data_IF_438757954636
#
_entry.id   IF_438757954636
#
_cell.length_a   1.000
_cell.length_b   1.000
_cell.length_c   1.000
_cell.angle_alpha   90.00
_cell.angle_beta   90.00
_cell.angle_gamma   90.00
#
_symmetry.space_group_name_H-M   'P 1'
#
loop_
_entity.id
_entity.type
_entity.pdbx_description
1 polymer ?
#
# COMPACT_ATOMS: atom_id res chain seq x y z
N UNK A 1 24.41 2.58 0.72
CA UNK A 1 23.38 3.08 0.06
C UNK A 1 23.13 3.26 -1.61
N UNK A 2 21.90 2.37 -2.46
CA UNK A 2 21.90 2.71 -3.16
C UNK A 2 21.35 3.65 -4.34
N UNK A 3 21.28 4.19 -5.21
CA UNK A 3 21.13 5.20 -5.95
C UNK A 3 19.60 4.90 -6.49
N UNK A 4 18.70 5.65 -6.08
CA UNK A 4 16.96 5.88 -6.46
C UNK A 4 16.51 6.43 -7.41
N UNK A 5 15.84 6.09 -7.98
CA UNK A 5 14.95 6.64 -9.23
C UNK A 5 13.82 7.01 -8.79
N UNK A 6 12.84 7.80 -9.00
CA UNK A 6 11.20 7.74 -9.15
C UNK A 6 10.83 8.87 -10.46
N UNK A 7 9.55 8.09 -10.65
CA UNK A 7 8.85 8.94 -11.43
C UNK A 7 8.04 9.78 -11.18
N UNK A 8 8.77 11.17 -11.04
CA UNK A 8 7.56 12.55 -10.34
C UNK A 8 6.66 12.78 -11.08
N UNK A 9 5.80 13.21 -10.12
CA UNK A 9 4.64 13.54 -10.76
C UNK A 9 4.71 15.38 -11.21
N UNK A 10 5.09 15.63 -10.71
CA UNK A 10 5.42 16.89 -10.73
C UNK A 10 5.84 17.30 -12.19
N UNK A 11 6.82 16.46 -12.30
CA UNK A 11 8.04 16.68 -13.93
C UNK A 11 7.35 15.71 -14.56
N UNK A 12 6.69 15.16 -14.66
CA UNK A 12 6.11 14.02 -15.24
C UNK A 12 7.25 12.58 -15.77
N UNK A 13 8.22 13.11 -15.43
CA UNK A 13 9.85 12.18 -15.48
C UNK A 13 10.02 11.23 -14.63
N UNK A 14 11.06 10.78 -15.20
CA UNK A 14 11.93 9.61 -13.94
C UNK A 14 13.56 10.32 -13.56
N UNK A 15 13.30 10.80 -12.24
CA UNK A 15 14.83 11.41 -11.93
C UNK A 15 14.85 11.18 -10.74
N UNK A 16 16.39 11.24 -10.60
CA UNK A 16 17.49 10.43 -9.32
C UNK A 16 16.79 11.21 -8.14
N UNK A 17 16.21 10.00 -6.86
CA UNK A 17 15.88 10.95 -5.65
C UNK A 17 16.99 11.65 -5.13
N UNK A 18 16.82 12.38 -4.55
CA UNK A 18 17.57 13.22 -3.79
C UNK A 18 17.44 13.88 -2.66
N UNK A 19 16.44 13.48 -1.36
CA UNK A 19 16.35 13.81 -0.33
C UNK A 19 17.48 14.64 0.53
N UNK A 20 16.82 15.58 1.66
CA UNK A 20 16.77 16.39 2.05
C UNK A 20 18.21 15.68 2.81
N UNK A 21 18.05 14.78 3.99
CA UNK A 21 18.68 13.52 4.49
C UNK A 21 18.30 12.00 4.28
N UNK A 22 19.33 11.39 3.76
CA UNK A 22 19.07 10.08 3.15
C UNK A 22 19.28 9.32 4.97
N UNK A 23 19.59 9.51 5.70
CA UNK A 23 19.04 8.87 7.10
C UNK A 23 18.37 9.52 7.58
N UNK A 24 17.39 10.09 7.44
CA UNK A 24 15.82 10.52 7.62
C UNK A 24 15.54 11.52 6.57
N UNK A 25 14.69 10.24 5.61
CA UNK A 25 13.43 10.72 4.66
C UNK A 25 12.59 10.77 5.21
N UNK A 26 11.92 11.54 4.85
CA UNK A 26 10.70 12.18 5.23
C UNK A 26 9.31 12.10 4.12
N UNK A 27 8.50 11.19 4.69
CA UNK A 27 7.40 10.74 3.72
C UNK A 27 6.29 11.20 4.55
N UNK A 28 5.06 11.51 3.66
CA UNK A 28 3.85 11.53 4.07
C UNK A 28 2.89 10.80 2.94
N UNK A 29 1.66 10.04 3.33
CA UNK A 29 0.81 9.67 2.62
C UNK A 29 -0.44 10.07 3.18
N UNK A 30 -1.31 10.45 2.25
CA UNK A 30 -2.63 10.34 2.53
C UNK A 30 -3.48 9.42 2.94
N UNK A 31 -3.86 9.09 3.95
CA UNK A 31 -4.68 7.95 4.48
C UNK A 31 -6.19 7.81 4.69
N UNK A 32 -6.87 6.97 5.23
CA UNK A 32 -7.99 6.71 5.19
C UNK A 32 -8.77 7.49 6.02
N UNK A 33 -10.18 8.12 4.82
CA UNK A 33 -10.96 8.84 5.67
C UNK A 33 -12.27 7.34 6.28
N UNK A 34 -12.05 7.67 8.07
CA UNK A 34 -12.79 6.60 8.71
C UNK A 34 -14.01 6.56 9.20
N UNK A 35 -14.91 6.19 8.13
CA UNK A 35 -16.14 6.38 8.19
C UNK A 35 -16.60 4.32 7.86
N UNK A 36 -16.15 3.90 7.55
CA UNK A 36 -16.28 2.58 6.57
C UNK A 36 -15.07 1.93 6.25
N UNK A 37 -15.54 0.56 6.72
CA UNK A 37 -13.66 0.10 6.15
C UNK A 37 -13.64 0.01 5.15
N UNK A 38 -11.96 0.18 4.73
CA UNK A 38 -11.29 0.45 3.40
C UNK A 38 -11.74 -1.23 2.53
N UNK A 39 -11.94 0.03 1.07
CA UNK A 39 -12.11 -1.11 0.29
C UNK A 39 -10.74 -1.92 -0.50
N UNK A 40 -10.43 -2.55 -1.23
CA UNK A 40 -9.11 -3.29 -1.65
C UNK A 40 -8.27 -2.22 -2.64
N UNK A 41 -9.19 -1.39 -3.30
CA UNK A 41 -8.66 -0.27 -3.73
C UNK A 41 -7.56 0.55 -2.86
N UNK A 42 -8.14 1.31 -1.77
CA UNK A 42 -7.49 1.98 -1.16
C UNK A 42 -6.24 1.23 -0.32
N UNK A 43 -6.82 -0.73 -0.04
CA UNK A 43 -5.49 -1.67 0.57
C UNK A 43 -4.77 -1.52 -0.67
N UNK A 44 -4.57 -1.06 -1.90
CA UNK A 44 -3.55 -1.23 -2.64
C UNK A 44 -2.70 -0.15 -2.41
N UNK A 45 -3.39 1.14 -2.51
CA UNK A 45 -2.37 2.46 -2.35
C UNK A 45 -1.73 1.97 -1.15
N UNK A 46 -2.30 1.81 0.41
CA UNK A 46 -1.71 1.52 1.49
C UNK A 46 -0.85 0.66 1.42
N UNK A 47 -0.50 -0.65 0.48
CA UNK A 47 0.20 -1.33 0.61
C UNK A 47 1.85 -1.25 -0.54
N UNK A 48 1.11 0.18 -1.32
CA UNK A 48 2.29 0.61 -2.13
C UNK A 48 3.31 1.33 -1.13
N UNK A 49 2.31 2.16 -0.15
CA UNK A 49 3.04 2.76 0.75
C UNK A 49 4.23 1.82 1.93
N UNK A 50 3.64 0.45 1.96
CA UNK A 50 4.72 -0.02 2.36
C UNK A 50 5.62 -0.61 1.67
N UNK A 51 5.37 -0.65 0.30
CA UNK A 51 6.54 -0.99 -0.50
C UNK A 51 7.11 -0.22 -0.51
N UNK A 52 7.18 1.14 -0.49
CA UNK A 52 8.23 2.40 -0.12
C UNK A 52 8.79 2.07 0.08
N UNK A 53 8.66 2.50 1.76
CA UNK A 53 9.06 1.84 2.69
C UNK A 53 10.28 1.15 2.87
N UNK A 54 9.57 -0.44 2.70
CA UNK A 54 10.37 -1.78 2.75
C UNK A 54 11.74 -1.72 1.95
N UNK A 55 11.28 -0.97 0.46
CA UNK A 55 12.52 -0.59 -0.55
C UNK A 55 13.27 0.45 -0.13
N UNK A 56 13.30 1.57 0.59
CA UNK A 56 13.79 2.41 1.17
C UNK A 56 14.79 1.77 2.19
N UNK A 57 14.36 1.63 3.13
CA UNK A 57 15.32 0.80 4.21
C UNK A 57 16.42 -0.14 3.17
N UNK A 58 15.97 -0.79 2.57
CA UNK A 58 16.49 -2.00 2.08
C UNK A 58 17.40 -1.39 1.25
N UNK A 59 17.24 -0.85 0.88
CA UNK A 59 18.47 0.01 -0.41
C UNK A 59 18.99 1.08 0.45
N UNK A 60 19.29 0.98 1.83
CA UNK A 60 20.21 1.72 3.08
C UNK A 60 19.28 3.37 3.14
N UNK A 61 18.13 3.69 3.49
CA UNK A 61 17.52 4.91 3.57
C UNK A 61 16.81 4.94 4.96
N UNK A 62 17.32 5.86 5.62
CA UNK A 62 16.68 5.81 6.84
C UNK A 62 15.13 6.75 6.79
N UNK A 63 14.15 5.84 7.29
CA UNK A 63 12.92 6.10 6.71
C UNK A 63 11.59 7.60 8.24
N UNK A 64 11.08 8.25 7.77
CA UNK A 64 10.48 8.89 8.93
C UNK A 64 9.03 9.26 8.31
N UNK A 65 7.95 8.39 8.46
CA UNK A 65 6.77 8.01 7.50
C UNK A 65 5.10 8.44 8.38
N UNK A 66 4.87 9.00 7.65
CA UNK A 66 3.68 9.28 8.06
C UNK A 66 2.80 9.31 7.06
N UNK A 67 1.39 8.52 7.84
CA UNK A 67 0.29 8.53 7.31
C UNK A 67 -1.05 9.31 7.99
N UNK A 68 -1.67 10.34 7.71
CA UNK A 68 -2.56 11.12 8.36
C UNK A 68 -3.92 10.09 8.69
N UNK A 69 -5.18 9.94 9.57
CA UNK A 69 -6.24 9.83 9.18
C UNK A 69 -7.39 10.80 9.90
N UNK A 70 -8.23 10.87 8.40
CA UNK A 70 -9.10 11.73 8.66
C UNK A 70 -10.06 11.02 9.37
N UNK A 71 -10.02 11.63 10.29
CA UNK A 71 -11.56 11.27 11.32
C UNK A 71 -12.89 12.54 11.20
N UNK A 72 -12.57 13.52 10.00
CA UNK A 72 -13.71 14.40 10.29
C UNK A 72 -13.89 14.63 8.50
N UNK A 73 -14.96 14.71 8.46
CA UNK A 73 -15.65 14.91 6.74
C UNK A 73 -17.12 15.38 7.53
N UNK A 74 -17.33 15.66 5.92
CA UNK A 74 -19.08 15.84 5.65
C UNK A 74 -19.94 14.37 6.24
N UNK A 75 -19.17 13.48 5.83
CA UNK A 75 -20.06 11.93 6.12
C UNK A 75 -19.66 11.27 6.84
N UNK A 76 -18.57 11.63 7.49
CA UNK A 76 -18.44 11.28 9.03
C UNK A 76 -19.51 12.30 10.14
N UNK A 77 -19.29 13.46 9.66
CA UNK A 77 -20.46 14.52 10.71
C UNK A 77 -22.05 13.57 10.21
N UNK A 78 -22.40 13.84 9.05
CA UNK A 78 -23.54 13.19 8.95
C UNK A 78 -23.90 11.78 9.06
N UNK A 79 -22.71 11.19 9.53
CA UNK A 79 -23.54 9.32 9.96
C UNK A 79 -23.09 9.50 11.59
N UNK A 80 -21.96 10.12 12.12
CA UNK A 80 -22.32 10.44 13.71
C UNK A 80 -23.71 10.89 14.31
N UNK A 81 -24.06 11.91 13.80
CA UNK A 81 -25.14 12.79 13.81
C UNK A 81 -26.60 11.53 13.50
N UNK A 82 -26.75 10.77 12.41
CA UNK A 82 -27.54 9.61 12.36
C UNK A 82 -27.62 9.04 13.63
N UNK A 83 -26.33 8.52 13.86
CA UNK A 83 -26.22 7.55 14.55
C UNK A 83 -26.09 7.81 16.33
N UNK A 84 -26.73 9.38 17.06
CA UNK A 84 -26.41 9.72 17.93
C UNK A 84 -24.91 9.71 18.39
N UNK A 85 -23.65 9.39 18.57
CA UNK A 85 -22.51 9.57 18.28
C UNK A 85 -21.30 10.76 18.16
N UNK A 86 -20.54 11.06 19.24
CA UNK A 86 -18.97 12.33 18.68
C UNK A 86 -18.89 11.61 17.64
N UNK A 87 -18.19 12.28 16.91
CA UNK A 87 -17.20 11.89 15.86
C UNK A 87 -16.47 10.86 16.63
N UNK A 88 -15.43 10.83 17.46
CA UNK A 88 -14.74 10.03 18.40
C UNK A 88 -15.17 9.35 18.47
N UNK A 89 -16.35 8.70 18.62
CA UNK A 89 -17.11 7.77 19.23
C UNK A 89 -17.23 6.96 18.08
N UNK A 90 -17.93 7.56 16.73
CA UNK A 90 -18.21 6.78 15.50
C UNK A 90 -16.77 6.59 14.95
N UNK A 91 -15.79 6.83 15.05
CA UNK A 91 -14.44 7.13 13.56
C UNK A 91 -13.70 5.77 14.17
N UNK A 92 -13.66 5.88 16.17
CA UNK A 92 -13.25 4.81 16.44
C UNK A 92 -12.70 3.46 16.16
N UNK A 93 -14.29 2.77 16.01
CA UNK A 93 -14.14 1.31 15.35
C UNK A 93 -13.59 1.04 13.74
N UNK A 94 -13.80 2.67 13.06
CA UNK A 94 -12.98 2.31 11.82
C UNK A 94 -11.74 2.33 11.80
N UNK A 95 -11.32 3.35 12.51
CA UNK A 95 -10.02 3.30 12.94
C UNK A 95 -9.00 2.35 13.29
N UNK A 96 -9.68 1.68 14.17
CA UNK A 96 -9.22 -0.07 14.71
C UNK A 96 -9.42 -0.97 13.72
N UNK A 97 -9.90 -1.19 12.67
CA UNK A 97 -10.60 -1.62 11.51
C UNK A 97 -9.97 -2.09 10.80
N UNK A 98 -8.99 -0.64 10.48
CA UNK A 98 -7.98 0.08 8.94
C UNK A 98 -6.52 -0.84 9.58
N UNK A 99 -5.88 -0.93 11.13
CA UNK A 99 -5.30 -1.31 11.69
C UNK A 99 -4.97 -2.52 11.90
N UNK A 100 -6.08 -3.11 11.93
CA UNK A 100 -6.44 -4.85 12.03
C UNK A 100 -5.90 -5.09 10.18
N UNK A 101 -6.54 -4.57 9.90
CA UNK A 101 -6.64 -5.12 8.23
C UNK A 101 -5.29 -4.95 7.62
N UNK A 102 -4.38 -4.23 7.77
CA UNK A 102 -3.17 -3.64 7.50
C UNK A 102 -2.27 -4.93 8.29
N UNK A 103 -2.79 -5.17 9.13
CA UNK A 103 -1.47 -5.94 10.03
C UNK A 103 -2.07 -7.57 9.12
N UNK A 104 -3.17 -7.60 9.33
CA UNK A 104 -3.68 -8.78 8.87
C UNK A 104 -3.09 -9.42 7.06
N UNK A 105 -2.50 -8.20 6.36
CA UNK A 105 -1.90 -8.55 5.08
C UNK A 105 -0.28 -7.61 5.18
N UNK A 106 0.25 -7.94 6.58
CA UNK A 106 1.62 -7.68 6.96
C UNK A 106 2.02 -6.75 6.60
N UNK A 107 1.43 -5.49 6.25
CA UNK A 107 1.67 -4.46 6.34
C UNK A 107 2.82 -3.27 7.52
N UNK A 108 3.74 -2.37 7.59
CA UNK A 108 4.23 -2.04 8.48
C UNK A 108 3.85 -1.11 9.14
N UNK A 109 3.90 -0.79 10.43
CA UNK A 109 3.57 -0.07 11.04
C UNK A 109 4.63 1.34 10.87
N UNK A 110 3.80 2.57 10.87
CA UNK A 110 4.94 3.80 10.60
C UNK A 110 4.86 4.85 11.96
N UNK A 111 5.81 5.53 11.49
CA UNK A 111 5.98 6.27 12.73
C UNK A 111 5.29 6.99 13.73
N UNK A 112 4.09 7.61 12.35
CA UNK A 112 3.04 8.76 13.00
C UNK A 112 1.86 8.48 11.94
N UNK A 113 0.67 8.56 12.94
CA UNK A 113 -0.32 8.81 12.37
C UNK A 113 -1.75 9.56 13.20
N UNK A 114 -0.99 10.87 12.35
CA UNK A 114 -2.00 12.22 12.98
C UNK A 114 -3.15 12.68 12.59
N UNK A 115 -4.02 12.97 13.47
CA UNK A 115 -5.53 13.15 12.96
C UNK A 115 -5.86 14.33 12.59
N UNK A 116 -7.01 14.31 11.77
CA UNK A 116 -7.28 15.65 11.45
C UNK A 116 -7.72 16.53 12.43
N UNK A 117 -8.70 16.15 13.42
CA UNK A 117 -9.16 16.75 14.62
C UNK A 117 -8.26 17.36 15.51
N UNK A 118 -6.94 16.45 15.70
CA UNK A 118 -6.11 17.21 16.71
C UNK A 118 -5.45 18.13 16.21
N UNK A 119 -5.43 18.36 14.57
CA UNK A 119 -4.44 19.59 14.08
C UNK A 119 -5.10 20.77 13.54
N UNK A 120 -6.08 21.02 14.28
CA UNK A 120 -6.51 21.89 14.57
C UNK A 120 -5.89 23.94 14.34
N UNK A 121 -5.16 23.91 15.34
CA UNK A 121 -3.90 24.52 15.45
C UNK A 121 -3.18 25.22 14.28
N UNK A 122 -2.86 23.99 13.16
CA UNK A 122 -1.69 23.74 12.27
C UNK A 122 -2.53 24.35 11.41
N UNK A 123 -4.23 24.14 11.12
CA UNK A 123 -4.38 24.80 10.23
C UNK A 123 -5.18 26.19 10.49
N UNK A 124 -5.28 26.40 11.52
CA UNK A 124 -5.64 28.41 11.79
C UNK A 124 -4.25 28.93 11.24
N UNK A 125 -2.88 28.59 11.60
CA UNK A 125 -2.01 29.16 11.32
C UNK A 125 -1.57 29.13 9.80
N UNK A 126 -1.73 28.12 9.13
CA UNK A 126 -2.18 27.98 7.85
C UNK A 126 -2.99 28.73 7.29
N UNK A 127 -4.04 29.17 7.71
CA UNK A 127 -5.49 30.03 6.69
C UNK A 127 -4.55 31.48 7.06
N UNK A 128 -4.32 32.20 8.47
CA UNK A 128 -4.11 33.08 8.66
C UNK A 128 -2.75 33.64 7.98
N UNK A 129 -1.24 32.98 7.72
CA UNK A 129 -0.54 33.32 6.65
C UNK A 129 -1.15 33.43 5.25
N UNK A 130 -2.53 32.16 4.64
CA UNK A 130 -2.35 33.10 3.65
C UNK A 130 -3.85 34.04 3.51
N UNK A 131 -4.39 34.05 4.95
CA UNK A 131 -5.05 35.55 5.08
C UNK A 131 -4.03 36.98 4.71
N UNK A 132 -3.07 37.22 5.57
CA UNK A 132 -2.39 37.77 5.84
C UNK A 132 -1.73 38.27 4.16
N UNK A 133 -1.45 36.96 3.06
CA UNK A 133 -0.50 37.11 1.58
C UNK A 133 -2.11 37.71 0.79
N UNK A 134 -2.94 37.70 1.19
CA UNK A 134 -4.48 38.16 0.44
C UNK A 134 -5.37 36.73 -0.40
N UNK A 135 -4.89 35.89 0.05
CA UNK A 135 -5.03 34.23 -1.02
C UNK A 135 -6.74 33.89 -0.01
N UNK A 136 -6.79 34.32 1.01
CA UNK A 136 -8.50 34.06 1.47
C UNK A 136 -9.12 35.09 1.28
N UNK A 137 -10.39 34.60 1.17
CA UNK A 137 -11.70 35.59 0.91
C UNK A 137 -12.72 34.70 2.07
N UNK A 138 -13.87 35.47 2.11
CA UNK A 138 -14.88 35.07 3.16
C UNK A 138 -16.01 35.23 2.57
N UNK A 139 -16.89 34.13 2.77
CA UNK A 139 -18.25 34.13 2.21
C UNK A 139 -19.23 33.38 3.23
N UNK A 140 -20.33 33.74 3.23
CA UNK A 140 -21.14 33.15 3.82
C UNK A 140 -20.99 32.21 5.45
N UNK A 141 -19.83 33.38 5.70
CA UNK A 141 -19.30 32.73 7.42
C UNK A 141 -18.24 32.00 6.88
N UNK A 142 -18.16 30.98 6.40
CA UNK A 142 -16.79 30.35 5.62
C UNK A 142 -15.47 31.13 4.73
N UNK A 143 -14.22 30.12 5.11
CA UNK A 143 -13.24 30.98 4.57
C UNK A 143 -13.17 30.19 2.96
N UNK A 144 -12.46 30.90 2.02
CA UNK A 144 -12.15 30.39 0.58
C UNK A 144 -10.65 30.39 0.41
N UNK A 145 -10.26 29.29 -0.41
CA UNK A 145 -9.21 30.13 -1.35
C UNK A 145 -8.90 30.41 -2.56
N UNK A 146 -8.71 31.68 -2.90
CA UNK A 146 -8.81 32.09 -3.92
C UNK A 146 -7.46 31.55 -5.01
N UNK A 147 -7.64 30.74 -6.08
CA UNK A 147 -7.14 30.24 -6.98
C UNK A 147 -6.27 31.02 -8.14
N UNK A 148 -7.40 32.07 -8.36
CA UNK A 148 -6.71 32.92 -9.02
C UNK A 148 -6.13 34.03 -8.70
N UNK A 149 -5.68 33.81 -7.28
CA UNK A 149 -4.65 34.79 -6.32
C UNK A 149 -3.19 34.16 -6.26
N UNK A 150 -3.33 33.08 -6.44
CA UNK A 150 -2.44 32.09 -6.30
C UNK A 150 -1.51 31.86 -7.66
N UNK A 151 -0.38 32.20 -7.55
CA UNK A 151 0.35 32.19 -8.98
C UNK A 151 1.15 30.32 -8.92
N UNK A 152 0.97 29.47 -10.13
CA UNK A 152 1.33 28.46 -10.15
C UNK A 152 0.30 27.04 -9.64
N UNK A 153 -0.91 27.89 -9.45
CA UNK A 153 -2.33 26.58 -9.23
C UNK A 153 -1.87 25.63 -10.62
N UNK A 154 -2.36 24.44 -10.89
CA UNK A 154 -2.37 23.36 -11.81
C UNK A 154 -1.10 22.80 -12.14
N UNK A 155 0.20 23.19 -11.47
CA UNK A 155 1.31 22.81 -11.54
C UNK A 155 1.58 21.41 -11.60
N UNK A 156 1.34 20.89 -10.43
CA UNK A 156 1.33 19.70 -10.36
C UNK A 156 0.61 18.46 -11.09
N UNK A 157 -0.86 18.70 -11.35
CA UNK A 157 -1.65 18.02 -11.93
C UNK A 157 -1.84 18.70 -13.81
N UNK A 158 -1.05 19.32 -13.79
CA UNK A 158 -0.78 19.92 -15.37
C UNK A 158 -2.09 19.98 -15.64
N UNK A 159 -2.85 21.14 -15.52
CA UNK A 159 -4.05 21.57 -15.36
C UNK A 159 -3.95 23.26 -15.81
N UNK A 160 -4.49 23.86 -17.00
CA UNK A 160 -4.35 24.79 -17.28
C UNK A 160 -5.39 25.62 -16.77
N UNK A 161 -5.79 26.67 -16.23
CA UNK A 161 -6.62 27.50 -15.18
C UNK A 161 -6.85 28.77 -15.92
N UNK A 162 -6.52 29.20 -16.91
CA UNK A 162 -6.47 30.45 -17.51
C UNK A 162 -7.99 30.45 -17.97
N UNK A 163 -8.77 29.46 -18.19
CA UNK A 163 -10.05 29.71 -18.59
C UNK A 163 -11.21 29.16 -17.92
N UNK A 164 -10.50 29.13 -16.52
CA UNK A 164 -12.00 29.24 -15.20
C UNK A 164 -12.39 30.17 -14.96
N UNK A 165 -13.40 29.84 -15.58
CA UNK A 165 -15.37 30.69 -14.99
C UNK A 165 -15.14 31.04 -13.43
N UNK A 166 -15.00 31.99 -13.53
CA UNK A 166 -15.19 32.78 -11.56
C UNK A 166 -16.76 32.76 -11.67
N UNK A 167 -16.84 32.18 -10.18
CA UNK A 167 -18.09 32.34 -9.13
C UNK A 167 -18.96 31.01 -9.87
N UNK A 168 -18.46 30.00 -10.66
CA UNK A 168 -19.32 28.83 -10.64
C UNK A 168 -18.56 27.83 -9.23
N UNK A 169 -19.66 27.59 -7.80
CA UNK A 169 -19.92 27.23 -6.92
C UNK A 169 -20.32 26.38 -6.23
N UNK A 170 -19.82 25.14 -5.64
CA UNK A 170 -20.79 24.47 -4.86
C UNK A 170 -19.67 24.15 -3.72
N UNK A 171 -21.01 23.55 -2.90
CA UNK A 171 -20.32 23.10 -1.68
C UNK A 171 -19.70 21.80 -0.58
N UNK A 172 -19.22 21.59 -2.29
CA UNK A 172 -18.83 20.08 -2.21
C UNK A 172 -16.90 19.95 -2.21
N UNK A 173 -16.29 18.85 -1.77
CA UNK A 173 -14.50 19.30 -1.76
C UNK A 173 -14.55 18.47 -2.72
N UNK A 174 -15.33 17.24 -3.34
CA UNK A 174 -15.14 16.40 -4.36
C UNK A 174 -15.73 17.38 -5.59
N UNK A 175 -14.54 17.50 -6.63
CA UNK A 175 -14.55 17.91 -7.61
C UNK A 175 -13.50 17.84 -9.36
N UNK A 176 -14.08 17.46 -10.63
CA UNK A 176 -13.16 17.16 -11.52
C UNK A 176 -12.10 18.10 -12.41
N UNK A 177 -11.46 18.00 -12.91
CA UNK A 177 -10.45 18.35 -13.48
C UNK A 177 -11.04 19.79 -14.48
N UNK A 178 -12.40 19.68 -14.90
CA UNK A 178 -13.18 20.54 -15.95
C UNK A 178 -14.05 21.21 -15.46
N UNK A 179 -13.82 21.35 -14.09
CA UNK A 179 -14.39 22.51 -12.91
C UNK A 179 -13.66 22.56 -11.51
N UNK A 180 -12.25 22.73 -12.37
CA UNK A 180 -11.57 23.82 -11.44
C UNK A 180 -12.30 24.85 -10.72
N UNK A 181 -12.26 24.84 -9.41
CA UNK A 181 -12.97 26.02 -8.28
C UNK A 181 -12.26 26.57 -6.98
N UNK A 182 -12.98 27.72 -6.88
CA UNK A 182 -12.10 28.02 -5.59
C UNK A 182 -12.74 27.13 -4.31
N UNK A 183 -11.57 26.53 -3.51
CA UNK A 183 -11.86 25.50 -2.03
C UNK A 183 -11.78 26.60 -1.11
N UNK A 184 -12.78 25.64 -0.08
CA UNK A 184 -12.89 25.71 1.19
C UNK A 184 -11.86 25.34 2.06
N UNK A 185 -11.17 26.54 3.02
CA UNK A 185 -10.12 26.27 4.08
C UNK A 185 -11.05 26.21 5.68
N UNK A 186 -12.09 26.74 5.68
CA UNK A 186 -13.04 26.73 7.31
C UNK A 186 -14.48 27.30 6.65
N UNK A 187 -15.26 25.47 7.07
CA UNK A 187 -16.77 25.45 6.82
C UNK A 187 -17.40 26.20 8.06
N UNK A 188 -18.13 27.22 8.27
CA UNK A 188 -19.55 27.46 9.46
C UNK A 188 -20.27 26.14 9.35
N UNK A 189 -20.43 25.99 10.36
CA UNK A 189 -21.53 24.77 10.80
C UNK A 189 -23.10 25.17 10.35
N UNK A 190 -23.25 24.38 9.15
CA UNK A 190 -24.55 24.15 8.90
C UNK A 190 -26.28 23.49 9.28
N UNK A 191 -25.75 22.68 10.46
CA UNK A 191 -27.08 21.63 10.85
C UNK A 191 -26.28 21.87 12.54
N UNK A 192 -27.54 21.64 13.42
CA UNK A 192 -27.00 21.14 14.65
C UNK A 192 -26.58 19.96 15.19
N UNK A 193 -25.71 20.21 15.90
CA UNK A 193 -24.79 19.10 16.08
C UNK A 193 -23.78 18.70 15.18
N UNK A 194 -23.48 19.37 14.28
CA UNK A 194 -22.29 19.12 13.77
C UNK A 194 -20.88 19.59 14.24
N UNK A 195 -19.65 18.71 14.19
CA UNK A 195 -18.39 18.98 14.48
C UNK A 195 -17.86 20.05 14.67
N UNK A 196 -17.78 21.12 15.38
CA UNK A 196 -17.25 22.31 14.71
C UNK A 196 -16.10 22.91 15.95
N UNK A 197 -15.29 23.29 15.96
CA UNK A 197 -14.36 24.10 16.89
C UNK A 197 -14.22 25.71 16.91
N UNK A 198 -14.86 26.62 18.29
CA UNK A 198 -14.26 28.30 18.05
C UNK A 198 -13.25 28.22 18.25
N UNK A 199 -12.80 29.12 17.15
CA UNK A 199 -11.29 29.75 16.67
C UNK A 199 -11.50 30.97 16.56
N UNK A 200 -10.09 31.47 16.78
CA UNK A 200 -9.70 33.25 16.01
C UNK A 200 -10.75 33.80 14.75
N UNK A 201 -10.76 32.52 13.65
CA UNK A 201 -11.55 32.32 12.52
C UNK A 201 -12.90 32.62 12.58
N UNK A 202 -13.32 32.32 13.84
CA UNK A 202 -14.60 31.75 14.05
C UNK A 202 -15.01 30.40 14.08
N UNK A 203 -16.29 29.80 14.79
CA UNK A 203 -16.59 28.88 14.90
C UNK A 203 -17.05 27.88 13.78
N UNK A 204 -16.13 26.74 13.47
CA UNK A 204 -15.97 25.77 11.90
C UNK A 204 -15.27 24.66 12.25
N UNK A 205 -15.19 24.24 11.35
CA UNK A 205 -14.07 23.13 10.79
C UNK A 205 -13.78 23.17 9.47
N UNK A 206 -12.81 22.25 9.63
CA UNK A 206 -11.38 22.82 8.45
C UNK A 206 -12.30 21.85 6.95
N UNK A 207 -11.39 22.50 5.60
CA UNK A 207 -12.57 21.68 4.23
C UNK A 207 -10.74 20.94 4.31
N UNK A 208 -11.92 19.39 3.69
CA UNK A 208 -11.07 18.47 3.55
C UNK A 208 -9.31 18.35 2.88
N UNK A 209 -9.26 19.70 2.15
CA UNK A 209 -7.44 19.60 1.79
C UNK A 209 -6.75 20.19 2.64
N UNK A 210 -7.45 21.07 3.58
CA UNK A 210 -6.49 21.86 4.59
C UNK A 210 -5.93 21.11 5.89
N UNK A 211 -6.37 19.72 5.49
CA UNK A 211 -6.07 18.88 6.54
C UNK A 211 -4.78 17.94 6.80
N UNK A 212 -4.29 17.58 5.23
CA UNK A 212 -2.71 17.41 4.73
C UNK A 212 -1.65 18.45 5.07
N UNK A 213 -1.63 19.54 4.31
CA UNK A 213 -1.29 20.70 5.04
C UNK A 213 -0.90 20.46 6.32
N UNK A 214 -2.06 20.89 7.17
CA UNK A 214 -1.64 20.92 8.63
C UNK A 214 -0.79 20.04 8.90
N UNK A 215 -1.18 18.99 8.96
CA UNK A 215 -0.90 17.40 9.56
C UNK A 215 0.92 17.15 9.13
N UNK A 216 0.99 17.67 7.66
CA UNK A 216 2.48 17.46 7.23
C UNK A 216 3.14 18.60 8.50
N UNK A 217 3.12 19.98 8.47
CA UNK A 217 3.38 21.02 9.39
C UNK A 217 3.84 20.63 10.60
N UNK A 218 2.40 19.89 11.22
CA UNK A 218 2.09 19.49 12.76
C UNK A 218 3.76 18.46 13.04
N UNK A 219 3.99 17.23 12.18
CA UNK A 219 4.56 16.25 12.31
C UNK A 219 6.03 17.01 11.72
N UNK A 220 6.86 18.04 10.47
CA UNK A 220 8.12 17.94 10.39
C UNK A 220 8.25 19.46 10.54
N UNK A 221 7.17 20.30 10.43
CA UNK A 221 7.57 21.79 11.03
C UNK A 221 8.04 22.69 9.24
N UNK A 222 7.66 21.40 8.66
CA UNK A 222 7.99 22.07 6.97
C UNK A 222 7.49 21.41 6.45
N UNK A 223 7.76 21.16 4.91
CA UNK A 223 7.73 20.08 3.94
C UNK A 223 8.17 18.82 4.03
N UNK A 224 8.46 17.79 3.10
CA UNK A 224 9.04 16.36 2.86
C UNK A 224 9.46 16.14 2.20
N UNK A 225 10.09 15.04 1.91
CA UNK A 225 11.04 14.63 0.89
C UNK A 225 10.12 13.88 -0.19
N UNK A 226 9.00 13.34 -0.22
CA UNK A 226 8.35 12.38 -0.84
C UNK A 226 7.07 12.43 -0.18
N UNK A 227 5.89 12.83 -0.82
CA UNK A 227 4.61 12.74 -0.97
C UNK A 227 3.81 11.62 -1.90
N UNK A 228 3.01 10.70 -1.34
CA UNK A 228 2.32 10.03 -1.71
C UNK A 228 0.49 9.83 -1.77
N UNK A 229 -0.46 9.52 -3.13
CA UNK A 229 -1.07 9.31 -2.23
C UNK A 229 -2.29 8.59 -3.70
N UNK A 230 -3.63 8.09 -3.95
CA UNK A 230 -3.60 7.82 -4.99
C UNK A 230 -3.66 8.22 -6.21
N UNK A 231 -3.99 8.20 -7.73
CA UNK A 231 -3.78 8.91 -8.58
C UNK A 231 -5.08 10.16 -8.71
N UNK A 232 -5.96 9.95 -8.55
CA UNK A 232 -7.30 10.70 -7.94
C UNK A 232 -7.31 11.52 -6.85
N UNK A 233 -6.39 11.55 -6.23
CA UNK A 233 -5.55 12.57 -4.93
C UNK A 233 -4.81 13.84 -5.90
N UNK A 234 -4.28 13.06 -6.79
CA UNK A 234 -3.46 14.50 -7.41
C UNK A 234 -4.13 15.62 -7.92
N UNK A 235 -5.25 15.57 -8.48
CA UNK A 235 -6.15 16.89 -8.44
C UNK A 235 -7.98 16.03 -8.12
N UNK A 236 -8.40 17.12 -7.24
CA UNK A 236 -7.83 18.15 -6.51
C UNK A 236 -7.28 18.29 -5.60
N UNK A 237 -7.23 17.47 -4.53
CA UNK A 237 -6.49 17.63 -2.82
C UNK A 237 -4.98 17.86 -2.83
N UNK A 238 -4.33 17.02 -4.17
CA UNK A 238 -2.34 17.19 -3.70
C UNK A 238 -2.26 18.67 -4.23
N UNK A 239 -2.89 19.16 -5.69
CA UNK A 239 -2.98 20.37 -5.78
C UNK A 239 -3.35 21.54 -4.98
N UNK A 240 -4.28 21.49 -4.36
CA UNK A 240 -4.60 22.25 -3.29
C UNK A 240 -4.12 22.31 -2.17
N UNK A 241 -2.95 20.94 -1.54
CA UNK A 241 -1.96 21.08 -0.58
C UNK A 241 -1.19 22.21 -1.22
N UNK A 242 -0.49 21.77 -2.29
CA UNK A 242 0.46 22.53 -2.95
C UNK A 242 0.28 24.13 -2.69
N UNK A 243 -0.84 24.69 -3.29
CA UNK A 243 -1.48 25.88 -3.29
C UNK A 243 -1.51 26.86 -2.05
N UNK A 244 -2.26 25.79 -0.85
CA UNK A 244 -1.91 26.16 0.65
C UNK A 244 -0.67 26.22 0.94
N UNK A 245 -0.35 24.96 1.31
CA UNK A 245 1.64 24.94 1.91
C UNK A 245 1.99 26.10 1.48
N UNK A 246 2.54 26.08 -0.27
CA UNK A 246 3.22 27.19 -1.23
C UNK A 246 2.77 28.67 -0.81
N UNK A 247 1.74 28.50 -0.47
CA UNK A 247 0.68 30.10 -0.30
C UNK A 247 1.32 30.55 0.87
N UNK A 248 1.05 29.61 2.22
CA UNK A 248 1.51 29.52 2.92
C UNK A 248 3.18 30.36 3.76
N UNK A 249 3.73 29.19 3.04
CA UNK A 249 5.36 29.24 3.00
C UNK A 249 6.23 29.46 1.58
N UNK A 250 6.07 30.03 1.08
CA UNK A 250 6.60 29.99 -0.39
C UNK A 250 8.20 30.26 -0.63
N UNK A 251 8.76 30.05 0.48
CA UNK A 251 10.42 30.10 0.98
C UNK A 251 10.69 28.59 1.27
N UNK A 252 9.69 27.85 1.59
CA UNK A 252 10.02 26.80 1.46
C UNK A 252 9.78 25.72 0.56
N UNK A 253 10.21 24.23 0.09
CA UNK A 253 10.17 23.48 -0.80
C UNK A 253 8.71 22.58 0.10
N UNK A 254 7.81 22.22 -0.45
CA UNK A 254 6.56 21.78 0.36
C UNK A 254 6.64 20.49 -0.02
N UNK A 255 7.09 19.57 -1.53
CA UNK A 255 7.32 18.63 -1.57
C UNK A 255 8.49 18.71 -2.16
N UNK A 256 9.37 17.44 -2.39
CA UNK A 256 10.33 17.19 -3.10
C UNK A 256 9.99 16.14 -4.04
N UNK A 257 9.64 15.19 -4.10
CA UNK A 257 9.04 13.76 -5.24
C UNK A 257 7.57 13.64 -4.79
N UNK A 258 6.92 13.72 -5.50
CA UNK A 258 5.57 13.32 -5.62
C UNK A 258 5.33 11.73 -6.29
N UNK A 259 4.50 10.95 -5.92
CA UNK A 259 4.55 9.82 -6.42
C UNK A 259 2.95 8.67 -5.95
N UNK A 260 2.26 8.79 -7.18
CA UNK A 260 1.09 8.43 -7.07
C UNK A 260 0.46 7.07 -8.00
N UNK A 261 -0.28 6.12 -6.85
CA UNK A 261 -0.33 5.16 -7.48
C UNK A 261 -2.00 4.75 -8.23
N UNK A 262 -1.55 3.89 -9.14
CA UNK A 262 -2.82 3.97 -9.86
C UNK A 262 -4.03 2.95 -9.82
N UNK A 263 -5.11 3.27 -10.61
CA UNK A 263 -6.23 2.68 -9.78
C UNK A 263 -6.03 1.13 -10.04
N UNK A 264 -7.03 0.43 -8.43
CA UNK A 264 -7.46 -0.78 -9.27
C UNK A 264 -8.90 -1.44 -9.78
N UNK A 265 -8.98 -2.21 -10.28
CA UNK A 265 -10.42 -2.44 -11.38
C UNK A 265 -10.75 -3.94 -10.80
N UNK A 266 -12.18 -4.20 -10.48
CA UNK A 266 -12.53 -5.84 -10.58
C UNK A 266 -13.13 -5.84 -11.88
N UNK A 267 -12.54 -7.03 -12.29
CA UNK A 267 -13.11 -7.65 -13.57
C UNK A 267 -13.53 -6.78 -14.71
N UNK A 268 -12.25 -5.95 -14.97
CA UNK A 268 -12.29 -5.03 -16.30
C UNK A 268 -13.00 -3.44 -15.49
N UNK A 269 -13.69 -3.32 -14.41
CA UNK A 269 -14.63 -1.97 -14.25
C UNK A 269 -14.24 -1.63 -13.19
N UNK A 270 -14.20 -0.02 -13.04
CA UNK A 270 -14.51 0.80 -11.92
C UNK A 270 -15.11 0.44 -10.73
N UNK A 271 -14.30 -0.01 -9.45
CA UNK A 271 -14.98 -0.56 -8.30
C UNK A 271 -16.15 0.55 -8.00
N UNK A 272 -17.25 0.12 -7.54
CA UNK A 272 -18.56 1.08 -6.69
C UNK A 272 -19.13 -0.42 -6.39
N UNK A 273 -20.18 0.10 -4.91
CA UNK A 273 -21.00 -0.63 -4.58
C UNK A 273 -22.11 -0.55 -4.92
N UNK A 274 -22.81 0.46 -6.06
CA UNK A 274 -23.58 0.54 -7.17
C UNK A 274 -23.27 -0.61 -7.95
N UNK A 275 -22.23 -0.99 -8.28
CA UNK A 275 -21.79 -2.22 -9.42
C UNK A 275 -21.95 -3.41 -8.61
N UNK A 276 -21.91 -3.89 -7.46
CA UNK A 276 -21.78 -4.92 -6.70
C UNK A 276 -20.50 -5.59 -6.53
N UNK A 277 -19.32 -4.68 -7.16
CA UNK A 277 -17.81 -5.26 -7.37
C UNK A 277 -17.09 -4.24 -5.96
N UNK A 278 -17.61 -4.41 -5.39
CA UNK A 278 -17.23 -3.62 -4.14
C UNK A 278 -16.43 -4.16 -2.92
N UNK A 279 -15.42 -4.67 -2.51
CA UNK A 279 -14.89 -5.85 -2.00
C UNK A 279 -13.74 -4.87 -0.97
N UNK A 280 -14.55 -5.23 0.28
CA UNK A 280 -13.50 -5.19 1.45
C UNK A 280 -12.32 -6.39 1.37
N UNK A 281 -11.28 -6.06 2.49
CA UNK A 281 -10.44 -7.46 2.59
C UNK A 281 -11.16 -8.40 3.51
N UNK A 282 -11.85 -8.28 4.80
CA UNK A 282 -12.58 -9.21 5.46
C UNK A 282 -13.99 -9.87 4.18
N UNK A 283 -14.32 -8.95 3.47
CA UNK A 283 -14.98 -10.26 2.51
C UNK A 283 -14.03 -11.11 1.27
N UNK A 284 -13.00 -10.72 1.42
CA UNK A 284 -12.36 -11.54 0.33
C UNK A 284 -12.01 -12.57 1.65
N UNK A 285 -11.37 -12.63 2.55
CA UNK A 285 -11.38 -13.64 4.04
C UNK A 285 -12.47 -14.48 4.29
N UNK A 286 -13.52 -13.48 3.90
CA UNK A 286 -14.88 -14.75 4.10
C UNK A 286 -15.08 -15.31 3.18
N UNK A 287 -14.83 -15.15 1.94
CA UNK A 287 -15.09 -16.19 0.58
C UNK A 287 -13.71 -17.37 0.86
N UNK A 288 -12.75 -17.25 2.04
CA UNK A 288 -12.03 -18.35 1.85
C UNK A 288 -10.78 -18.24 1.42
N UNK A 289 -10.43 -16.94 0.64
CA UNK A 289 -9.11 -16.14 0.21
C UNK A 289 -7.76 -15.63 1.03
N UNK A 290 -6.62 -16.31 1.09
CA UNK A 290 -5.52 -16.25 2.20
C UNK A 290 -4.82 -14.79 2.46
N UNK A 291 -5.13 -14.00 2.96
CA UNK A 291 -4.56 -12.66 3.36
C UNK A 291 -3.03 -12.71 2.53
N UNK A 292 -2.23 -13.36 2.24
CA UNK A 292 -0.73 -13.66 1.69
C UNK A 292 -1.31 -13.56 0.48
N UNK A 293 -1.98 -14.03 -0.59
CA UNK A 293 -2.21 -14.29 -1.76
C UNK A 293 -2.97 -12.89 -2.11
N UNK A 294 -3.70 -11.83 -1.30
CA UNK A 294 -4.48 -10.55 -1.66
C UNK A 294 -3.17 -9.88 -1.36
N UNK A 295 -2.57 -9.50 -0.42
CA UNK A 295 -1.14 -8.75 0.13
C UNK A 295 -0.60 -8.93 -1.68
N UNK A 296 0.02 -9.99 -1.93
CA UNK A 296 0.87 -10.33 -2.87
C UNK A 296 0.19 -10.05 -4.76
N UNK A 297 -0.99 -10.09 -4.97
CA UNK A 297 -1.90 -9.72 -6.17
C UNK A 297 -1.69 -8.48 -6.08
N UNK A 298 -2.01 -7.47 -4.88
CA UNK A 298 -1.99 -5.87 -4.86
C UNK A 298 -0.97 -5.19 -5.30
N UNK A 299 0.44 -5.87 -4.99
CA UNK A 299 2.04 -5.60 -4.56
C UNK A 299 2.50 -6.17 -6.18
N UNK A 300 2.15 -6.63 -6.66
CA UNK A 300 2.54 -7.93 -7.52
C UNK A 300 2.72 -6.99 -9.32
N UNK A 301 1.87 -5.85 -9.38
CA UNK A 301 2.60 -5.01 -10.53
C UNK A 301 2.91 -3.59 -9.98
N UNK A 302 3.51 -3.02 -11.13
CA UNK A 302 3.94 -1.53 -11.32
C UNK A 302 3.06 -0.82 -10.47
N UNK A 303 2.90 -0.02 -9.32
CA UNK A 303 2.47 0.49 -8.17
C UNK A 303 1.54 2.13 -9.44
N UNK A 304 2.24 2.18 -10.26
CA UNK A 304 2.09 3.50 -11.70
C UNK A 304 1.06 2.69 -12.96
N UNK A 305 0.87 0.85 -12.22
CA UNK A 305 -0.06 0.46 -13.27
C UNK A 305 -1.34 0.04 -13.18
N UNK A 306 -2.35 0.38 -13.18
CA UNK A 306 -3.92 -0.25 -12.93
C UNK A 306 -4.00 -2.00 -13.00
N UNK A 307 -4.50 -2.29 -11.87
CA UNK A 307 -4.04 -3.39 -11.01
C UNK A 307 -5.42 -4.10 -11.56
N UNK A 308 -6.09 -4.94 -12.26
CA UNK A 308 -7.49 -5.65 -12.12
C UNK A 308 -7.57 -6.89 -11.28
N UNK A 309 -7.92 -6.70 -10.39
CA UNK A 309 -8.59 -8.26 -9.32
C UNK A 309 -8.96 -8.55 -10.12
N UNK A 310 -8.89 -10.11 -9.99
CA UNK A 310 -10.38 -11.17 -10.51
C UNK A 310 -9.92 -12.51 -9.89
N UNK A 311 -10.73 -13.50 -9.78
CA UNK A 311 -10.69 -14.82 -8.99
C UNK A 311 -9.59 -15.79 -9.57
N UNK A 312 -9.16 -15.30 -11.05
CA UNK A 312 -7.68 -16.28 -11.32
C UNK A 312 -6.91 -15.40 -11.28
N UNK A 313 -6.87 -14.28 -11.09
CA UNK A 313 -5.62 -12.91 -10.71
C UNK A 313 -4.84 -13.65 -9.50
N UNK A 314 -6.06 -13.86 -8.06
CA UNK A 314 -5.66 -14.25 -6.77
C UNK A 314 -5.25 -16.10 -7.01
N UNK A 315 -6.36 -16.81 -7.52
CA UNK A 315 -5.53 -18.11 -7.75
C UNK A 315 -3.84 -18.48 -8.20
N UNK A 316 -3.75 -17.50 -9.49
CA UNK A 316 -2.62 -17.04 -9.72
C UNK A 316 -1.19 -16.78 -9.00
N UNK A 317 -1.63 -15.52 -7.99
CA UNK A 317 -1.16 -15.07 -6.81
C UNK A 317 -0.60 -16.25 -5.66
N UNK A 318 -2.04 -16.79 -5.81
CA UNK A 318 -1.54 -18.42 -4.74
C UNK A 318 -0.77 -18.85 -5.22
N UNK A 319 -0.74 -19.46 -6.20
CA UNK A 319 0.21 -20.14 -6.84
C UNK A 319 1.68 -19.35 -7.16
N UNK A 320 2.01 -18.69 -7.18
CA UNK A 320 3.14 -17.72 -7.45
C UNK A 320 4.20 -18.54 -5.99
N UNK A 321 3.10 -17.65 -5.14
CA UNK A 321 3.32 -17.63 -3.52
C UNK A 321 3.69 -19.19 -3.38
N UNK A 322 3.33 -20.21 -3.65
CA UNK A 322 3.20 -21.70 -3.46
C UNK A 322 4.38 -21.73 -4.06
N UNK A 323 5.36 -21.90 -5.32
CA UNK A 323 6.44 -22.49 -6.10
C UNK A 323 7.50 -21.39 -5.24
N UNK A 324 6.89 -20.52 -4.39
CA UNK A 324 8.22 -19.73 -3.89
C UNK A 324 8.52 -20.53 -2.93
N UNK A 325 7.31 -20.88 -1.91
CA UNK A 325 7.34 -21.60 -0.47
C UNK A 325 8.10 -22.94 -0.58
N UNK A 326 7.66 -23.24 -1.82
CA UNK A 326 7.86 -25.22 -2.02
C UNK A 326 10.05 -25.44 -2.12
N UNK A 327 10.52 -24.31 -3.01
CA UNK A 327 11.35 -24.17 -2.52
C UNK A 327 12.60 -23.45 -1.21
N UNK A 328 11.63 -22.81 -0.65
CA UNK A 328 12.53 -22.40 0.56
C UNK A 328 11.81 -23.77 1.63
N UNK A 329 10.82 -24.82 1.23
CA UNK A 329 10.83 -25.42 2.30
C UNK A 329 11.37 -26.71 2.02
N UNK A 330 12.17 -27.03 0.84
CA UNK A 330 13.41 -27.87 0.47
C UNK A 330 14.73 -27.51 0.86
N UNK A 331 14.72 -26.28 1.35
CA UNK A 331 16.32 -26.02 1.46
C UNK A 331 15.79 -26.10 3.12
N UNK A 332 14.75 -25.87 3.81
CA UNK A 332 14.57 -26.03 5.13
C UNK A 332 14.79 -27.47 5.64
N UNK A 333 14.50 -28.34 4.88
CA UNK A 333 14.08 -29.83 5.70
C UNK A 333 15.28 -30.36 5.09
N UNK A 334 16.43 -29.92 4.87
CA UNK A 334 18.33 -29.84 4.23
C UNK A 334 18.93 -29.28 5.73
N UNK A 335 18.29 -28.27 5.79
CA UNK A 335 19.34 -26.89 6.56
C UNK A 335 18.08 -26.96 8.10
N UNK A 336 17.37 -27.76 8.74
CA UNK A 336 16.64 -27.18 9.77
C UNK A 336 16.37 -26.07 10.80
N UNK A 337 18.34 -25.77 10.68
CA UNK A 337 18.81 -25.06 12.08
C UNK A 337 18.81 -23.72 11.37
N UNK A 338 18.59 -23.65 10.24
CA UNK A 338 18.82 -22.40 8.83
C UNK A 338 17.65 -21.64 9.62
N UNK A 339 18.00 -20.01 10.17
CA UNK A 339 16.76 -18.97 10.17
C UNK A 339 17.01 -18.23 9.53
N UNK A 340 15.98 -17.15 9.11
CA UNK A 340 16.41 -15.91 8.47
C UNK A 340 16.73 -14.88 9.73
N UNK A 341 18.43 -14.39 8.62
CA UNK A 341 19.33 -13.45 9.16
C UNK A 341 19.54 -12.46 8.21
N UNK A 342 18.99 -11.26 9.18
CA UNK A 342 19.10 -9.88 8.05
C UNK A 342 20.83 -9.67 7.71
N UNK A 343 21.78 -10.25 9.00
CA UNK A 343 23.13 -9.26 8.90
C UNK A 343 24.27 -10.81 8.21
N UNK A 344 23.57 -11.26 7.59
CA UNK A 344 23.85 -12.76 6.27
C UNK A 344 25.04 -12.41 5.40
N UNK A 345 26.04 -12.61 5.25
CA UNK A 345 26.89 -11.90 4.52
C UNK A 345 27.17 -13.44 3.21
N UNK A 346 26.44 -12.69 2.09
CA UNK A 346 26.11 -13.61 1.02
C UNK A 346 28.00 -13.77 0.49
N UNK A 347 27.90 -14.70 -0.09
CA UNK A 347 29.64 -14.82 -1.00
C UNK A 347 29.61 -15.71 -2.11
N UNK A 348 28.97 -16.62 -2.37
CA UNK A 348 27.91 -17.42 -3.60
C UNK A 348 27.62 -16.13 -5.01
N UNK A 349 28.56 -16.23 -5.79
CA UNK A 349 28.56 -15.32 -6.85
C UNK A 349 27.36 -14.71 -7.43
N UNK A 350 26.49 -16.26 -7.77
CA UNK A 350 24.79 -16.02 -8.34
C UNK A 350 24.05 -15.17 -7.33
N UNK A 351 23.80 -15.46 -5.80
CA UNK A 351 23.26 -14.86 -4.87
C UNK A 351 23.40 -13.60 -5.09
N UNK A 352 25.15 -13.20 -5.07
CA UNK A 352 25.53 -11.76 -5.04
C UNK A 352 24.68 -11.23 -6.15
N UNK A 353 24.68 -11.62 -7.91
CA UNK A 353 24.32 -10.95 -8.57
C UNK A 353 22.58 -10.67 -8.87
N UNK A 354 21.72 -11.94 -8.18
CA UNK A 354 20.18 -12.05 -7.75
C UNK A 354 19.99 -11.17 -6.73
N UNK A 355 21.26 -10.87 -5.42
CA UNK A 355 21.11 -9.53 -4.72
C UNK A 355 20.93 -8.64 -5.32
N UNK A 356 21.88 -7.86 -5.85
CA UNK A 356 21.97 -6.59 -7.05
C UNK A 356 20.86 -6.44 -7.95
N UNK A 357 20.84 -7.49 -8.64
CA UNK A 357 19.25 -6.92 -9.93
C UNK A 357 18.19 -7.05 -9.03
N UNK A 358 17.96 -7.46 -7.90
CA UNK A 358 16.51 -7.26 -7.31
C UNK A 358 16.85 -5.86 -6.34
N UNK A 359 17.49 -5.56 -5.71
CA UNK A 359 18.00 -4.13 -5.35
C UNK A 359 17.70 -2.94 -6.63
N UNK A 360 18.43 -3.14 -7.42
CA UNK A 360 18.34 -2.36 -9.10
C UNK A 360 16.74 -2.02 -9.70
N UNK A 361 16.14 -3.35 -9.47
CA UNK A 361 14.63 -3.28 -9.66
C UNK A 361 13.85 -2.57 -8.69
N UNK A 362 14.14 -2.42 -7.52
CA UNK A 362 13.51 -1.85 -6.76
C UNK A 362 14.09 -0.21 -6.70
N UNK A 363 14.95 0.10 -6.88
CA UNK A 363 15.55 1.22 -6.88
C UNK A 363 15.32 2.06 -8.57
N UNK A 364 14.87 1.59 -9.61
CA UNK A 364 14.10 1.84 -10.55
C UNK A 364 12.57 1.75 -10.63
N UNK A 365 12.66 2.85 -9.73
CA UNK A 365 11.24 3.58 -9.66
C UNK A 365 9.94 2.39 -9.13
N UNK A 366 10.72 1.64 -8.01
CA UNK A 366 9.92 0.36 -7.26
C UNK A 366 9.48 -0.68 -8.66
N UNK A 367 10.38 -1.02 -9.16
CA UNK A 367 9.98 -2.05 -10.12
C UNK A 367 10.27 -3.25 -9.34
N UNK A 368 8.45 -3.92 -8.93
CA UNK A 368 8.44 -4.74 -8.55
C UNK A 368 8.28 -5.61 -9.18
N UNK A 369 7.55 -5.85 -10.58
CA UNK A 369 7.41 -6.60 -11.85
C UNK A 369 9.28 -7.32 -12.20
N UNK A 370 10.03 -6.79 -12.34
CA UNK A 370 11.36 -6.83 -12.71
C UNK A 370 11.99 -7.66 -12.04
N UNK A 371 11.62 -7.58 -10.19
CA UNK A 371 12.07 -7.55 -8.86
C UNK A 371 11.83 -8.99 -8.70
N UNK A 372 10.29 -9.17 -9.32
CA UNK A 372 9.81 -10.42 -9.02
C UNK A 372 10.10 -11.82 -9.93
N UNK A 373 10.70 -10.81 -11.15
CA UNK A 373 11.20 -12.18 -12.41
C UNK A 373 12.88 -12.41 -11.45
N UNK A 374 13.69 -11.74 -10.79
CA UNK A 374 14.87 -12.27 -10.43
C UNK A 374 14.26 -12.73 -9.49
N UNK A 375 13.17 -12.74 -8.87
CA UNK A 375 12.79 -13.89 -7.47
C UNK A 375 12.54 -15.56 -8.14
N UNK A 376 11.92 -14.90 -9.65
CA UNK A 376 11.56 -16.64 -9.97
C UNK A 376 12.27 -17.14 -10.80
N UNK A 377 13.42 -16.49 -11.44
CA UNK A 377 14.72 -17.28 -12.21
C UNK A 377 15.73 -17.66 -11.11
N UNK A 378 15.99 -16.85 -9.64
CA UNK A 378 16.76 -17.21 -8.69
C UNK A 378 16.12 -19.10 -8.35
N UNK A 379 14.68 -18.82 -7.73
CA UNK A 379 14.04 -19.76 -7.32
C UNK A 379 14.31 -21.24 -8.54
N UNK A 380 14.07 -21.22 -10.15
CA UNK A 380 14.71 -22.24 -11.03
C UNK A 380 15.64 -22.21 -10.45
N UNK A 381 16.66 -21.54 -10.63
CA UNK A 381 18.46 -21.86 -10.69
C UNK A 381 18.89 -22.81 -9.03
N UNK A 382 18.40 -22.38 -8.21
CA UNK A 382 18.20 -22.72 -7.01
C UNK A 382 17.75 -24.80 -7.44
N UNK A 383 16.39 -24.70 -7.48
CA UNK A 383 16.00 -26.14 -7.73
C UNK A 383 16.73 -26.70 -8.78
N UNK A 384 17.80 -26.05 -10.19
CA UNK A 384 18.34 -26.87 -10.77
C UNK A 384 19.72 -27.60 -10.07
N UNK A 385 20.51 -26.40 -8.95
CA UNK A 385 21.47 -26.88 -8.23
C UNK A 385 20.90 -28.01 -7.32
N UNK A 386 19.93 -27.95 -6.84
CA UNK A 386 19.78 -28.69 -5.69
C UNK A 386 19.14 -30.17 -6.46
N UNK A 387 18.32 -30.52 -7.37
CA UNK A 387 18.52 -31.54 -8.36
C UNK A 387 19.19 -32.35 -8.58
N UNK A 388 20.45 -31.70 -8.94
CA UNK A 388 21.61 -32.39 -9.36
C UNK A 388 22.93 -32.42 -8.01
N UNK A 389 22.34 -32.11 -7.13
CA UNK A 389 22.60 -32.59 -5.54
C UNK A 389 24.07 -31.87 -5.22
N UNK A 390 24.34 -30.65 -6.12
CA UNK A 390 25.52 -30.10 -6.15
C UNK A 390 25.46 -28.61 -5.01
N UNK A 391 24.39 -28.61 -4.31
CA UNK A 391 24.31 -27.58 -3.43
C UNK A 391 24.84 -28.22 -1.85
N UNK A 392 25.88 -27.56 -2.05
CA UNK A 392 26.10 -27.90 -0.05
C UNK A 392 25.67 -27.00 0.85
N UNK A 393 26.28 -27.19 2.31
CA UNK A 393 25.43 -26.22 2.94
C UNK A 393 25.73 -25.49 3.03
N UNK A 394 26.53 -24.61 2.92
CA UNK A 394 26.64 -23.16 3.02
C UNK A 394 25.86 -22.73 2.16
N UNK A 395 26.32 -23.05 0.60
CA UNK A 395 25.13 -22.28 -0.52
C UNK A 395 23.85 -22.83 -0.16
N UNK A 396 23.01 -23.91 0.33
CA UNK A 396 21.84 -23.90 1.17
C UNK A 396 21.12 -22.77 1.80
N UNK A 397 21.82 -22.72 2.78
CA UNK A 397 21.61 -21.57 3.61
C UNK A 397 21.89 -19.93 3.37
N UNK A 398 22.73 -19.91 2.01
CA UNK A 398 22.69 -18.47 1.50
C UNK A 398 21.62 -18.38 0.60
N UNK A 399 21.16 -19.72 0.13
CA UNK A 399 19.63 -19.34 -0.73
C UNK A 399 18.35 -19.49 0.61
N UNK A 400 18.60 -19.48 1.61
CA UNK A 400 17.26 -19.52 2.33
C UNK A 400 17.58 -17.81 2.93
N UNK A 401 18.45 -17.39 2.80
CA UNK A 401 18.84 -16.16 3.31
C UNK A 401 18.69 -15.04 2.20
N UNK A 402 18.76 -15.35 0.92
CA UNK A 402 18.56 -14.96 -0.07
C UNK A 402 16.61 -14.63 -0.35
N UNK A 403 15.92 -15.83 -0.12
CA UNK A 403 14.78 -15.81 -0.08
C UNK A 403 14.01 -15.23 1.00
N UNK A 404 14.48 -15.43 2.37
CA UNK A 404 14.17 -14.33 3.70
C UNK A 404 14.79 -13.24 2.92
N UNK A 405 15.67 -12.51 2.35
CA UNK A 405 15.65 -11.34 2.00
C UNK A 405 14.84 -10.27 1.18
N UNK A 406 14.41 -11.53 0.06
CA UNK A 406 13.30 -11.04 -0.80
C UNK A 406 11.99 -10.66 0.18
N UNK A 407 11.83 -11.47 0.83
CA UNK A 407 10.34 -11.51 1.99
C UNK A 407 10.26 -10.41 3.04
N UNK A 408 11.42 -9.65 2.79
CA UNK A 408 10.93 -8.50 3.37
C UNK A 408 10.20 -7.28 2.39
N UNK A 409 10.54 -7.44 1.14
CA UNK A 409 9.72 -6.92 0.86
C UNK A 409 7.95 -7.29 0.47
N UNK A 410 8.30 -8.81 0.26
CA UNK A 410 6.56 -9.05 -0.23
C UNK A 410 6.07 -10.18 1.30
N UNK A 411 6.60 -10.24 2.30
CA UNK A 411 6.11 -10.72 3.38
C UNK A 411 5.14 -11.79 3.27
N UNK A 412 5.12 -12.35 2.60
CA UNK A 412 4.42 -13.46 1.89
C UNK A 412 4.82 -15.18 2.17
N UNK A 413 6.58 -15.44 2.79
CA UNK A 413 6.57 -16.64 2.72
C UNK A 413 6.57 -16.96 4.76
N UNK A 414 7.16 -18.55 4.71
CA UNK A 414 7.60 -19.14 5.90
C UNK A 414 8.08 -19.72 6.09
N UNK A 415 8.72 -19.15 7.12
CA UNK A 415 10.54 -19.24 7.39
C UNK A 415 10.41 -20.21 8.48
N UNK A 416 8.87 -20.91 8.87
CA UNK A 416 8.97 -22.24 10.12
C UNK A 416 9.34 -22.89 9.77
N UNK A 417 10.39 -24.34 9.80
CA UNK A 417 9.99 -25.79 10.00
C UNK A 417 8.93 -26.19 10.77
N UNK A 418 7.81 -25.99 11.33
CA UNK A 418 6.83 -26.00 12.04
C UNK A 418 5.98 -26.26 10.60
N UNK A 419 6.60 -26.74 9.49
CA UNK A 419 5.29 -27.58 8.66
C UNK A 419 4.42 -28.51 9.47
N UNK A 420 3.84 -28.19 9.87
CA UNK A 420 2.79 -28.99 10.41
C UNK A 420 3.05 -30.56 10.65
N UNK A 421 3.55 -31.38 11.39
CA UNK A 421 3.71 -32.60 10.55
C UNK A 421 2.78 -33.61 9.50
N UNK A 422 1.71 -32.99 9.68
CA UNK A 422 0.39 -33.20 8.59
C UNK A 422 0.87 -32.91 7.11
N UNK A 423 1.69 -32.15 6.77
CA UNK A 423 1.57 -31.50 5.47
C UNK A 423 2.93 -32.16 4.91
N UNK A 424 4.24 -32.84 5.54
CA UNK A 424 4.75 -33.83 5.56
C UNK A 424 4.60 -35.06 4.55
N UNK A 425 3.48 -35.71 6.00
CA UNK A 425 2.34 -36.56 5.48
C UNK A 425 1.87 -36.91 4.92
N UNK A 426 1.12 -35.48 4.20
CA UNK A 426 0.43 -35.49 3.04
C UNK A 426 1.07 -35.69 1.64
N UNK A 427 2.04 -34.91 1.54
CA UNK A 427 3.08 -35.32 0.72
C UNK A 427 3.67 -36.49 0.08
N UNK A 428 3.99 -37.12 1.41
CA UNK A 428 4.49 -39.06 2.03
C UNK A 428 3.62 -39.92 1.09
N UNK A 429 2.61 -39.11 1.80
CA UNK A 429 1.31 -40.05 0.96
C UNK A 429 0.79 -39.61 -0.24
N UNK A 430 0.94 -38.67 -0.71
CA UNK A 430 0.73 -38.21 -1.93
C UNK A 430 2.00 -38.76 -2.98
N UNK A 431 3.19 -39.35 -2.75
CA UNK A 431 4.67 -39.97 -3.05
C UNK A 431 4.11 -41.58 -3.01
N UNK A 432 3.71 -41.91 -1.80
CA UNK A 432 3.58 -43.26 -1.91
C UNK A 432 2.23 -43.90 -2.58
N UNK A 433 1.12 -43.39 -2.62
CA UNK A 433 0.00 -42.99 -4.14
C UNK A 433 0.77 -43.35 -5.26
N UNK A 434 1.61 -42.80 -5.49
CA UNK A 434 2.15 -42.52 -6.72
C UNK A 434 3.11 -43.94 -7.00
N UNK A 435 4.11 -44.23 -6.16
CA UNK A 435 4.74 -45.40 -6.06
C UNK A 435 3.48 -46.56 -6.04
N UNK A 436 2.56 -46.46 -5.43
CA UNK A 436 1.06 -48.00 -5.60
C UNK A 436 0.63 -47.56 -6.88
N UNK A 437 0.55 -46.83 -7.74
CA UNK A 437 0.07 -46.49 -9.30
C UNK A 437 0.99 -46.81 -9.70
N UNK A 438 1.99 -46.94 -9.88
CA UNK A 438 3.54 -47.34 -10.84
C UNK A 438 3.84 -48.69 -10.56
N UNK A 439 3.18 -49.08 -9.87
CA UNK A 439 3.42 -51.06 -9.33
C UNK A 439 1.94 -51.42 -9.15
N UNK A 440 1.19 -50.40 -9.81
CA UNK A 440 0.05 -51.06 -10.18
C UNK A 440 -0.64 -51.93 -9.17
N UNK A 441 -0.50 -51.59 -7.78
CA UNK A 441 -1.09 -51.48 -6.34
C UNK A 441 -2.28 -50.18 -6.52
N UNK A 442 -3.69 -50.64 -7.05
CA UNK A 442 -4.70 -49.83 -7.00
C UNK A 442 -5.54 -49.19 -5.93
N UNK A 443 -5.26 -50.89 -4.51
CA UNK A 443 -6.27 -50.61 -3.65
C UNK A 443 -5.71 -50.05 -2.97
N UNK A 444 -3.92 -50.21 -2.60
CA UNK A 444 -3.43 -49.08 -1.96
C UNK A 444 -3.17 -47.43 -2.29
N UNK A 445 -3.67 -47.45 -4.10
CA UNK A 445 -3.88 -45.66 -4.00
C UNK A 445 -5.19 -44.98 -3.75
N UNK A 446 -5.94 -46.29 -4.05
CA UNK A 446 -7.86 -45.50 -3.78
C UNK A 446 -7.22 -45.54 -1.87
N UNK A 447 -7.02 -46.47 -1.08
CA UNK A 447 -6.86 -46.40 0.10
C UNK A 447 -6.02 -44.98 0.92
N UNK A 448 -5.11 -44.82 0.32
CA UNK A 448 -4.18 -43.32 0.55
C UNK A 448 -5.23 -41.96 0.06
N UNK A 449 -5.60 -41.90 -1.22
CA UNK A 449 -6.85 -41.27 -1.61
C UNK A 449 -7.73 -40.48 -0.41
N UNK A 450 -8.65 -41.88 -0.33
CA UNK A 450 -9.40 -41.70 1.31
C UNK A 450 -9.27 -41.28 2.04
N UNK A 451 -7.87 -41.59 2.53
CA UNK A 451 -7.05 -41.06 3.74
C UNK A 451 -6.93 -39.77 3.95
N UNK A 452 -6.49 -39.20 2.77
CA UNK A 452 -6.29 -37.65 1.85
C UNK A 452 -7.18 -36.67 2.14
N UNK A 453 -8.70 -37.14 1.54
CA UNK A 453 -9.85 -36.87 1.45
C UNK A 453 -10.24 -36.43 2.93
N UNK A 454 -10.29 -37.61 3.83
CA UNK A 454 -10.95 -37.68 5.57
C UNK A 454 -10.10 -36.43 5.86
N UNK A 455 -8.65 -35.77 5.64
CA UNK A 455 -7.62 -35.05 6.42
C UNK A 455 -7.91 -33.77 5.56
N UNK A 456 -9.22 -33.67 4.32
CA UNK A 456 -9.62 -32.33 3.40
C UNK A 456 -8.97 -32.43 2.51
N UNK A 457 -7.83 -33.12 2.44
CA UNK A 457 -6.98 -32.79 1.24
C UNK A 457 -7.68 -33.02 -0.33
N UNK A 458 -7.94 -32.66 -1.10
CA UNK A 458 -8.23 -33.39 -2.84
C UNK A 458 -7.11 -33.29 -3.54
N UNK A 459 -7.60 -34.56 -3.84
CA UNK A 459 -5.93 -34.27 -5.02
C UNK A 459 -6.89 -34.72 -6.10
N UNK A 460 -5.68 -33.90 -7.35
CA UNK A 460 -6.57 -33.82 -8.44
C UNK A 460 -4.93 -34.45 -9.59
N UNK A 461 -5.08 -35.26 -10.44
CA UNK A 461 -4.00 -36.60 -11.45
C UNK A 461 -4.39 -35.57 -12.66
N UNK A 462 -3.23 -34.54 -12.91
CA UNK A 462 -3.21 -34.11 -14.24
C UNK A 462 -2.36 -34.72 -15.05
N UNK A 463 -2.28 -34.60 -16.40
CA UNK A 463 -0.97 -35.03 -17.41
C UNK A 463 -0.31 -33.82 -17.31
N UNK A 464 0.23 -33.38 -16.08
CA UNK A 464 1.44 -32.82 -16.04
C UNK A 464 1.89 -32.75 -14.13
N UNK A 465 1.61 -33.99 -13.83
CA UNK A 465 1.43 -34.20 -12.52
C UNK A 465 0.37 -34.29 -11.52
N UNK A 466 0.58 -34.64 -10.07
CA UNK A 466 -0.27 -34.90 -9.39
C UNK A 466 -0.61 -33.33 -8.42
N UNK A 467 -1.78 -32.88 -8.26
CA UNK A 467 -1.90 -31.47 -7.31
C UNK A 467 -2.72 -31.88 -6.06
N UNK A 468 -2.78 -31.51 -5.53
CA UNK A 468 -3.45 -31.15 -4.11
C UNK A 468 -4.29 -29.69 -4.14
N UNK A 469 -5.54 -30.03 -2.84
CA UNK A 469 -5.53 -28.92 -2.17
C UNK A 469 -6.26 -29.26 -0.66
N UNK A 470 -6.06 -28.29 0.38
CA UNK A 470 -7.28 -28.02 1.12
C UNK A 470 -8.76 -27.82 0.73
N UNK A 471 -9.53 -28.67 1.26
CA UNK A 471 -10.87 -28.36 1.03
C UNK A 471 -11.21 -27.34 1.90
#
# INVERSE_FOLDING_TARGET
MMEVHFHNSLSGKKEKFSPADPKRVTVYSCGPTVYNFAHIGNLRAFLFVDILRRSLKLLGYGVDMTMNITDIDDKIIRDSIASQKSIQEFTAPWTEAFFEDLKTVSAETLEHYPKATESIPEMIEIIQKLKSKGLVYEKDESLYFSIQKFNGYGKLSKIDVSGMKTGTRYDTDEYEKEDVRDFVLWKSPKVEGEASWETELGTGRPGWHLECSAMIRKVYKSGVDIHTGGVDLLFPHHENEVAQSEGAFPEEIFVGTWLHSEHLLVDGQKMSKSKGNFYTLRDLIARGLDPKSIRFLLISSHYRSKLNFSTDRIAEASSNIRKIQNCLDRLLDLEPDAKADSSFVFSTESVLHWKKDFEESLADDLNVSKALAVVFESIKQINSVMDADKADSKQRREYIQILAYYDRIFGVLDFSSEKDLIDSEIDSLIEERQTARKNKDFARSDAIRDQLLAQGILIEDTKDGIRWRRK
#
